data_IF_903004943599
#
_entry.id   IF_903004943599
#
_cell.length_a   1.000
_cell.length_b   1.000
_cell.length_c   1.000
_cell.angle_alpha   90.00
_cell.angle_beta   90.00
_cell.angle_gamma   90.00
#
_symmetry.space_group_name_H-M   'P 1'
#
loop_
_entity.id
_entity.type
_entity.pdbx_description
1 polymer ?
#
# COMPACT_ATOMS: atom_id res chain seq x y z
N UNK A 1 -46.04 -24.19 5.45
CA UNK A 1 -45.41 -25.11 5.59
C UNK A 1 -43.88 -24.96 4.62
N UNK A 2 -44.31 -23.73 3.29
CA UNK A 2 -43.41 -23.78 2.02
C UNK A 2 -41.67 -22.60 2.68
N UNK A 3 -41.77 -22.00 4.09
CA UNK A 3 -41.15 -21.02 4.31
C UNK A 3 -39.46 -21.80 5.10
N UNK A 4 -40.14 -23.22 5.26
CA UNK A 4 -38.60 -23.49 5.86
C UNK A 4 -37.59 -24.36 4.89
N UNK A 5 -38.58 -24.94 3.69
CA UNK A 5 -37.67 -25.88 2.14
C UNK A 5 -36.80 -24.55 1.88
N UNK A 6 -37.52 -23.43 1.90
CA UNK A 6 -36.23 -22.29 1.45
C UNK A 6 -35.24 -21.61 2.03
N UNK A 7 -35.59 -21.74 2.84
CA UNK A 7 -34.51 -21.15 4.15
C UNK A 7 -33.44 -22.39 3.93
N UNK A 8 -33.45 -24.16 4.29
CA UNK A 8 -32.93 -24.54 3.81
C UNK A 8 -32.13 -24.72 2.25
N UNK A 9 -33.11 -24.75 1.40
CA UNK A 9 -32.34 -24.61 0.12
C UNK A 9 -31.26 -23.07 -0.04
N UNK A 10 -31.47 -22.24 0.59
CA UNK A 10 -30.56 -21.28 0.27
C UNK A 10 -29.18 -21.64 1.19
N UNK A 11 -29.55 -22.12 2.39
CA UNK A 11 -28.27 -22.74 3.01
C UNK A 11 -27.44 -23.60 2.76
N UNK A 12 -28.39 -24.74 1.77
CA UNK A 12 -27.48 -25.35 1.33
C UNK A 12 -26.72 -24.89 0.02
N UNK A 13 -27.17 -23.80 -0.61
CA UNK A 13 -26.38 -23.06 -1.64
C UNK A 13 -25.35 -22.26 -1.37
N UNK A 14 -25.65 -21.77 -0.23
CA UNK A 14 -24.21 -21.03 0.40
C UNK A 14 -23.47 -21.72 0.72
N UNK A 15 -23.34 -23.15 0.97
CA UNK A 15 -22.61 -24.12 1.97
C UNK A 15 -21.96 -25.08 0.64
N UNK A 16 -22.60 -25.16 -0.53
CA UNK A 16 -21.99 -25.90 -1.29
C UNK A 16 -20.99 -25.03 -2.15
N UNK A 17 -21.57 -24.04 -2.53
CA UNK A 17 -20.50 -22.86 -2.97
C UNK A 17 -19.24 -23.24 -2.05
N UNK A 18 -18.97 -23.02 -0.63
CA UNK A 18 -18.51 -22.66 0.33
C UNK A 18 -17.27 -24.02 0.16
N UNK A 19 -18.19 -25.43 0.25
CA UNK A 19 -16.95 -26.58 -0.01
C UNK A 19 -16.45 -26.58 -1.71
N UNK A 20 -17.21 -26.09 -2.06
CA UNK A 20 -16.57 -25.95 -3.31
C UNK A 20 -15.14 -25.18 -3.79
N UNK A 21 -14.77 -24.40 -2.85
CA UNK A 21 -14.32 -23.54 -3.37
C UNK A 21 -12.72 -24.10 -2.25
N UNK A 22 -12.32 -24.86 -2.92
CA UNK A 22 -11.01 -25.64 -2.46
C UNK A 22 -9.93 -24.54 -1.44
N UNK A 23 -9.33 -25.56 -0.58
CA UNK A 23 -8.44 -25.11 0.32
C UNK A 23 -6.94 -24.26 -0.31
N UNK A 24 -6.75 -24.31 -1.96
CA UNK A 24 -6.58 -23.40 -2.40
C UNK A 24 -5.72 -22.25 -2.74
N UNK A 25 -7.16 -21.32 -2.91
CA UNK A 25 -7.71 -20.22 -2.32
C UNK A 25 -6.83 -19.36 -1.16
N UNK A 26 -6.92 -20.22 -0.03
CA UNK A 26 -6.51 -20.09 1.14
C UNK A 26 -5.01 -19.83 0.99
N UNK A 27 -4.58 -20.80 0.61
CA UNK A 27 -3.07 -20.78 0.20
C UNK A 27 -2.64 -19.01 -0.56
N UNK A 28 -3.52 -19.16 -1.84
CA UNK A 28 -3.15 -18.48 -2.69
C UNK A 28 -3.76 -16.65 -2.09
N UNK A 29 -4.20 -16.29 -1.41
CA UNK A 29 -4.54 -15.28 -0.34
C UNK A 29 -3.41 -15.24 0.87
N UNK A 30 -2.99 -15.96 1.46
CA UNK A 30 -1.61 -16.16 2.51
C UNK A 30 -0.44 -16.23 1.71
N UNK A 31 -0.10 -16.33 0.88
CA UNK A 31 1.01 -16.41 0.29
C UNK A 31 1.11 -15.51 -0.66
N UNK A 32 0.34 -14.49 -0.98
CA UNK A 32 0.12 -13.22 -1.77
C UNK A 32 1.58 -12.91 -0.80
N UNK A 33 2.39 -12.79 -1.34
CA UNK A 33 3.56 -12.22 -0.48
C UNK A 33 3.87 -10.76 -0.42
N UNK A 34 3.28 -10.30 0.43
CA UNK A 34 3.25 -8.54 0.79
C UNK A 34 4.23 -8.17 0.52
N UNK A 35 4.77 -7.68 -0.45
CA UNK A 35 5.40 -6.36 -1.18
C UNK A 35 6.82 -6.02 -0.07
N UNK A 36 7.64 -6.54 0.19
CA UNK A 36 8.14 -5.12 1.94
C UNK A 36 7.91 -4.27 1.50
N UNK A 37 7.38 -3.73 2.37
CA UNK A 37 7.15 -2.13 2.55
C UNK A 37 8.10 -1.09 2.05
N UNK A 38 9.56 -1.50 2.01
CA UNK A 38 10.65 -1.10 1.24
C UNK A 38 10.74 -1.09 -0.12
N UNK A 39 9.88 -2.11 -1.10
CA UNK A 39 9.38 -2.00 -2.54
C UNK A 39 8.72 -0.92 -2.56
N UNK A 40 7.85 -0.61 -1.74
CA UNK A 40 6.63 0.21 -2.14
C UNK A 40 7.51 1.42 -2.43
N UNK A 41 8.18 1.74 -1.30
CA UNK A 41 9.10 3.47 -1.22
C UNK A 41 10.14 3.21 -1.67
N UNK A 42 10.62 2.20 -2.79
CA UNK A 42 12.19 1.78 -3.66
C UNK A 42 11.83 3.69 -4.31
N UNK A 43 12.42 4.32 -4.86
CA UNK A 43 12.17 5.88 -5.91
C UNK A 43 12.01 7.04 -4.59
N UNK A 44 11.18 6.73 -3.68
CA UNK A 44 10.91 8.06 -2.73
C UNK A 44 11.36 8.31 -1.48
N UNK A 45 12.22 6.78 -1.33
CA UNK A 45 13.26 7.49 -0.21
C UNK A 45 14.38 7.83 -0.76
N UNK A 46 15.16 7.27 -2.16
CA UNK A 46 16.49 7.88 -2.40
C UNK A 46 16.01 9.53 -2.58
N UNK A 47 15.18 9.86 -3.08
CA UNK A 47 14.54 11.06 -4.06
C UNK A 47 14.33 11.81 -2.39
N UNK A 48 14.07 11.85 -1.15
CA UNK A 48 14.02 12.65 -0.27
C UNK A 48 14.71 12.63 0.17
N UNK A 49 16.44 11.84 0.41
CA UNK A 49 17.36 11.74 0.44
C UNK A 49 18.29 12.29 -0.14
N UNK A 50 18.37 12.55 -1.27
CA UNK A 50 18.51 13.68 -2.59
C UNK A 50 18.52 14.82 -1.81
N UNK A 51 17.11 15.69 -2.02
CA UNK A 51 17.01 16.67 -1.74
C UNK A 51 17.33 16.99 -0.24
N UNK A 52 17.35 16.41 0.69
CA UNK A 52 17.98 16.93 1.78
C UNK A 52 19.02 16.94 1.97
N UNK A 53 19.88 15.94 1.32
CA UNK A 53 21.84 16.35 1.13
C UNK A 53 21.95 17.69 0.68
N UNK A 54 20.86 18.14 -0.76
CA UNK A 54 21.06 18.86 -1.39
C UNK A 54 20.76 20.57 -0.50
N UNK A 55 20.06 20.66 0.14
CA UNK A 55 19.75 21.63 1.28
C UNK A 55 21.02 21.41 2.30
N UNK A 56 21.53 20.41 2.70
CA UNK A 56 23.15 20.18 3.10
C UNK A 56 24.03 21.21 2.61
N UNK A 57 24.00 20.86 1.20
CA UNK A 57 25.34 21.36 0.23
C UNK A 57 24.75 22.90 -0.04
N UNK A 58 23.95 23.39 0.10
CA UNK A 58 23.76 24.89 -0.17
C UNK A 58 24.50 25.77 0.83
N UNK A 59 25.50 26.84 0.39
CA UNK A 59 26.29 27.51 1.00
C UNK A 59 25.18 28.60 0.98
N UNK A 60 24.80 28.91 2.71
CA UNK A 60 24.03 30.25 2.79
C UNK A 60 24.73 31.64 2.09
N UNK A 61 24.13 31.45 1.03
CA UNK A 61 24.44 32.62 -0.07
C UNK A 61 24.11 33.89 0.70
N UNK A 62 24.95 34.56 2.08
CA UNK A 62 24.54 36.04 2.47
C UNK A 62 24.59 37.26 1.63
N UNK A 63 23.70 37.54 1.50
CA UNK A 63 22.88 38.83 0.43
C UNK A 63 23.59 39.75 0.94
N UNK A 64 24.80 39.91 0.00
CA UNK A 64 25.58 41.30 0.32
C UNK A 64 25.52 42.34 -0.56
N UNK A 65 24.13 42.51 -0.56
CA UNK A 65 23.69 43.90 -1.69
C UNK A 65 23.14 45.25 -0.44
N UNK A 66 23.11 46.05 -0.60
CA UNK A 66 22.97 47.36 0.38
C UNK A 66 23.47 47.75 1.12
N UNK A 67 24.96 48.33 0.71
CA UNK A 67 25.61 49.47 1.08
C UNK A 67 26.80 50.29 0.10
N UNK A 68 26.38 49.88 -1.21
CA UNK A 68 27.58 51.22 -1.68
C UNK A 68 26.17 51.57 -2.95
N UNK A 69 25.62 52.59 -2.14
CA UNK A 69 24.92 53.61 -2.60
C UNK A 69 24.84 55.02 -2.06
N UNK A 70 25.82 55.06 -1.31
CA UNK A 70 25.53 56.69 -1.20
C UNK A 70 26.83 57.09 -0.61
#
# INVERSE_FOLDING_TARGET
MAKGDELVRYITEQVVVYIGTPKEERKYKRNKVKEPWHMKWFGMMPMGVSMWVKDIKKPVKRKKMDMDSK
#
